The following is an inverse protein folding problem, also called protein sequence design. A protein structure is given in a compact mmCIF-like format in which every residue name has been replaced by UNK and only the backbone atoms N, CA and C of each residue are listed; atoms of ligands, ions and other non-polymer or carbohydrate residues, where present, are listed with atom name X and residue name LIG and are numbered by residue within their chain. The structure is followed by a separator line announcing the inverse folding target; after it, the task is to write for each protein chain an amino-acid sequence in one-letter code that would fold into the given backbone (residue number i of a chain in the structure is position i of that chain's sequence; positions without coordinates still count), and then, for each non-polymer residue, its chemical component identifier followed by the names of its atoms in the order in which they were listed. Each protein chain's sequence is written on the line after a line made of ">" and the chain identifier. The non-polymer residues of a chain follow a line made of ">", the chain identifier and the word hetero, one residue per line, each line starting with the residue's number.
data_IF_363615065425
#
_entry.id   IF_363615065425
#
_cell.length_a   1.000
_cell.length_b   1.000
_cell.length_c   1.000
_cell.angle_alpha   90.00
_cell.angle_beta   90.00
_cell.angle_gamma   90.00
#
_symmetry.space_group_name_H-M   'P 1'
#
loop_
_entity.id
_entity.type
_entity.pdbx_description
1 polymer ?
#
# COMPACT_ATOMS: atom_id res chain seq x y z
N UNK A 1 22.17 -6.63 -15.83
CA UNK A 1 22.19 -7.46 -17.15
C UNK A 1 22.87 -8.69 -16.80
N UNK A 2 22.54 -9.62 -17.91
CA UNK A 2 22.73 -11.25 -17.14
C UNK A 2 23.72 -11.60 -18.74
N UNK A 3 24.38 -12.42 -18.87
CA UNK A 3 25.74 -12.90 -19.73
C UNK A 3 25.16 -14.00 -20.58
N UNK A 4 25.55 -14.53 -21.21
CA UNK A 4 25.11 -15.19 -22.25
C UNK A 4 24.95 -17.14 -21.09
N UNK A 5 25.64 -16.94 -20.41
CA UNK A 5 25.59 -18.53 -19.00
C UNK A 5 24.86 -17.97 -17.94
N UNK A 6 23.45 -16.59 -17.91
CA UNK A 6 23.61 -16.22 -16.76
C UNK A 6 23.81 -15.83 -15.99
N UNK A 7 25.48 -15.35 -16.17
CA UNK A 7 26.34 -14.24 -14.73
C UNK A 7 25.53 -12.65 -14.80
N UNK A 8 25.66 -12.23 -13.77
CA UNK A 8 25.22 -11.22 -13.60
C UNK A 8 26.82 -10.21 -13.84
N UNK A 9 26.39 -9.16 -15.48
CA UNK A 9 27.15 -8.66 -15.63
C UNK A 9 27.12 -6.97 -15.27
N UNK A 10 25.74 -6.71 -14.49
CA UNK A 10 25.65 -5.66 -13.95
C UNK A 10 24.40 -5.30 -13.33
N UNK A 11 24.31 -4.17 -12.38
CA UNK A 11 23.15 -4.19 -10.98
C UNK A 11 22.65 -2.62 -11.58
N UNK A 12 22.37 -2.43 -12.49
CA UNK A 12 21.12 -0.86 -12.96
C UNK A 12 20.03 -0.93 -11.94
N UNK A 13 19.71 0.43 -11.48
CA UNK A 13 18.29 1.23 -11.22
C UNK A 13 17.85 1.56 -12.28
N UNK A 14 16.89 1.14 -12.86
CA UNK A 14 15.74 1.59 -13.77
C UNK A 14 15.07 2.69 -12.90
N UNK A 15 14.92 4.11 -13.10
CA UNK A 15 14.45 4.88 -12.54
C UNK A 15 12.79 4.72 -13.21
N UNK A 16 11.57 5.18 -12.26
CA UNK A 16 10.61 5.39 -13.04
C UNK A 16 10.03 6.77 -13.39
N UNK A 17 9.89 6.14 -14.88
CA UNK A 17 9.43 7.48 -15.96
C UNK A 17 8.47 7.72 -16.27
N UNK A 18 7.98 8.96 -17.03
CA UNK A 18 6.38 9.31 -16.72
C UNK A 18 5.54 8.46 -17.56
N UNK A 19 6.84 7.23 -18.43
CA UNK A 19 5.21 6.39 -19.64
C UNK A 19 5.44 5.17 -18.53
N UNK A 20 6.11 4.67 -17.26
CA UNK A 20 5.67 3.81 -16.11
C UNK A 20 4.67 4.06 -15.45
N UNK A 21 5.10 5.74 -15.11
CA UNK A 21 4.01 6.08 -14.42
C UNK A 21 2.12 5.96 -15.18
N UNK A 22 1.54 6.40 -16.30
CA UNK A 22 1.24 6.55 -17.43
C UNK A 22 -0.10 4.96 -17.07
N UNK A 23 1.19 4.00 -17.50
CA UNK A 23 0.96 3.02 -17.74
C UNK A 23 -0.13 2.19 -16.34
N UNK A 24 0.70 2.64 -15.11
CA UNK A 24 0.37 2.24 -13.57
C UNK A 24 -0.87 2.84 -13.32
N UNK A 25 -1.07 4.30 -13.12
CA UNK A 25 -2.20 4.89 -13.55
C UNK A 25 -3.63 4.29 -13.85
N UNK A 26 -3.13 3.59 -15.44
CA UNK A 26 -4.29 3.21 -15.88
C UNK A 26 -4.46 2.13 -15.43
N UNK A 27 -4.17 1.07 -14.93
CA UNK A 27 -4.45 -0.12 -14.70
C UNK A 27 -4.74 0.17 -13.27
N UNK A 28 -4.27 0.82 -12.38
CA UNK A 28 -5.00 1.25 -11.00
C UNK A 28 -6.40 1.36 -11.29
N UNK A 29 -6.63 2.59 -12.40
CA UNK A 29 -8.11 2.72 -12.21
C UNK A 29 -9.19 1.79 -13.05
N UNK A 30 -8.16 0.95 -13.75
CA UNK A 30 -9.47 -0.22 -14.52
C UNK A 30 -9.43 -1.41 -13.44
N UNK A 31 -8.68 -1.56 -12.50
CA UNK A 31 -8.79 -2.51 -11.40
C UNK A 31 -9.61 -1.97 -9.90
N UNK A 32 -9.77 -0.94 -9.82
CA UNK A 32 -10.68 0.00 -9.06
C UNK A 32 -11.84 -0.20 -9.63
N UNK A 33 -12.44 -0.22 -11.03
CA UNK A 33 -13.46 -0.13 -11.98
C UNK A 33 -14.02 -2.13 -11.39
N UNK A 34 -13.28 -2.75 -11.79
CA UNK A 34 -13.42 -4.31 -11.88
C UNK A 34 -13.63 -4.41 -9.88
N UNK A 35 -13.36 -3.90 -9.24
CA UNK A 35 -13.53 -3.97 -7.75
C UNK A 35 -14.82 -3.53 -7.04
N UNK A 36 -15.33 -2.35 -7.92
CA UNK A 36 -16.20 -1.69 -7.43
C UNK A 36 -17.53 -2.40 -8.49
N UNK A 37 -17.42 -3.34 -9.83
CA UNK A 37 -18.14 -3.84 -10.58
C UNK A 37 -18.89 -5.11 -9.66
N UNK A 38 -17.87 -5.63 -8.96
CA UNK A 38 -17.57 -6.97 -8.19
C UNK A 38 -18.58 -6.77 -6.96
N UNK A 39 -17.87 -5.71 -6.23
CA UNK A 39 -18.99 -5.78 -5.36
C UNK A 39 -20.75 -4.64 -5.19
N UNK A 40 -20.38 -4.57 -6.50
CA UNK A 40 -22.05 -3.75 -6.75
C UNK A 40 -22.99 -5.10 -7.33
N UNK A 41 -22.33 -5.86 -8.29
CA UNK A 41 -23.35 -6.79 -9.12
C UNK A 41 -23.28 -8.29 -8.15
N UNK A 42 -22.03 -8.99 -8.15
CA UNK A 42 -21.76 -10.05 -7.06
C UNK A 42 -21.59 -10.08 -5.75
N UNK A 43 -20.55 -8.95 -5.06
CA UNK A 43 -20.70 -9.39 -3.91
C UNK A 43 -19.57 -9.93 -3.83
N UNK A 44 -19.04 -10.75 -4.29
CA UNK A 44 -17.79 -11.41 -4.14
C UNK A 44 -16.82 -11.49 -5.37
N UNK A 45 -15.29 -11.76 -4.62
CA UNK A 45 -14.27 -12.23 -6.41
C UNK A 45 -13.21 -12.05 -5.33
N UNK A 46 -12.06 -11.66 -6.43
CA UNK A 46 -10.50 -12.40 -5.70
C UNK A 46 -10.12 -10.27 -5.78
N UNK A 47 -10.28 -10.21 -4.42
CA UNK A 47 -9.64 -8.86 -3.87
C UNK A 47 -8.52 -9.04 -3.67
N UNK A 48 -7.26 -7.79 -3.32
CA UNK A 48 -6.23 -7.53 -2.60
C UNK A 48 -6.38 -6.45 -1.98
N UNK A 49 -6.60 -6.90 -0.68
CA UNK A 49 -6.90 -6.40 0.49
C UNK A 49 -5.99 -6.12 1.25
N UNK A 50 -5.78 -5.02 1.73
CA UNK A 50 -4.79 -4.18 2.92
C UNK A 50 -4.85 -3.65 4.45
N UNK A 51 -4.76 -3.77 5.16
CA UNK A 51 -5.60 -3.40 6.79
C UNK A 51 -4.60 -2.50 7.36
N UNK A 52 -3.64 -1.98 6.45
CA UNK A 52 -2.85 -1.27 7.50
C UNK A 52 -1.98 -1.34 8.43
N UNK A 53 -2.22 -1.24 9.37
CA UNK A 53 -2.28 -1.94 10.52
C UNK A 53 -2.67 -2.56 11.53
N UNK A 54 -2.29 -3.64 12.18
CA UNK A 54 -2.44 -4.56 12.55
C UNK A 54 -3.34 -3.86 14.27
N UNK A 55 -4.65 -4.13 14.37
CA UNK A 55 -4.89 -3.46 15.70
C UNK A 55 -4.09 -3.66 16.92
N UNK A 56 -3.92 -4.45 16.83
CA UNK A 56 -2.75 -4.97 18.47
C UNK A 56 -1.68 -4.57 18.70
N UNK A 57 -1.19 -3.59 17.60
CA UNK A 57 0.10 -2.92 17.79
C UNK A 57 -0.14 -1.37 17.38
N UNK A 58 -1.61 -0.99 17.33
CA UNK A 58 -2.00 0.14 17.54
C UNK A 58 -1.77 1.67 18.54
N UNK A 59 -1.80 0.69 19.51
CA UNK A 59 -1.02 1.92 20.94
C UNK A 59 0.29 1.95 20.78
N UNK A 60 0.90 0.65 20.64
CA UNK A 60 2.32 0.99 20.22
C UNK A 60 3.08 1.80 19.13
N UNK A 61 2.20 2.18 18.49
CA UNK A 61 3.08 2.95 17.12
C UNK A 61 2.34 4.17 17.30
N UNK A 62 1.39 4.20 18.10
CA UNK A 62 1.02 5.79 18.43
C UNK A 62 2.07 6.07 19.74
N UNK A 63 2.39 5.16 20.43
CA UNK A 63 3.39 5.53 21.35
C UNK A 63 4.86 5.80 20.84
N UNK A 64 5.37 4.72 19.96
CA UNK A 64 6.35 4.96 19.24
C UNK A 64 6.57 6.28 18.40
N UNK A 65 5.67 6.93 17.81
CA UNK A 65 5.56 8.15 16.63
C UNK A 65 5.57 8.95 18.29
N UNK A 66 4.78 9.28 19.12
CA UNK A 66 4.57 10.51 19.69
C UNK A 66 6.29 10.40 20.37
N UNK A 67 7.14 9.51 20.99
CA UNK A 67 8.34 9.81 21.51
C UNK A 67 9.32 10.80 20.61
N UNK A 68 8.89 10.46 19.13
CA UNK A 68 9.62 11.09 18.01
C UNK A 68 8.94 12.20 17.65
N UNK A 69 8.05 12.98 18.93
CA UNK A 69 7.03 14.01 18.39
C UNK A 69 6.52 14.39 17.34
N UNK A 70 5.47 13.15 16.67
CA UNK A 70 4.54 12.86 15.57
C UNK A 70 3.87 12.37 16.53
N UNK A 71 2.41 13.05 16.27
CA UNK A 71 1.23 12.83 17.32
C UNK A 71 0.10 12.14 16.23
N UNK A 72 0.04 10.63 16.12
CA UNK A 72 -1.33 10.37 16.07
C UNK A 72 -2.49 9.30 17.10
N UNK A 73 -3.72 9.11 16.78
CA UNK A 73 -4.62 8.76 17.44
C UNK A 73 -4.17 7.06 17.03
N UNK A 74 -4.56 5.80 18.04
CA UNK A 74 -4.49 5.16 17.56
C UNK A 74 -5.76 4.28 17.59
N UNK A 75 -7.02 4.50 17.33
CA UNK A 75 -7.90 4.36 16.44
C UNK A 75 -7.95 5.02 15.12
N UNK A 76 -8.03 6.37 15.20
CA UNK A 76 -7.99 7.29 13.83
C UNK A 76 -7.26 6.16 12.91
N UNK A 77 -5.65 5.71 13.44
CA UNK A 77 -4.68 5.15 12.26
C UNK A 77 -5.26 3.72 11.35
N UNK A 78 -6.42 3.15 12.18
CA UNK A 78 -7.04 1.81 11.87
C UNK A 78 -7.99 2.23 11.03
N UNK A 79 -8.34 3.46 10.69
CA UNK A 79 -9.13 4.05 9.67
C UNK A 79 -8.36 3.72 8.71
N UNK A 80 -8.94 3.97 7.33
CA UNK A 80 -8.40 4.28 5.94
C UNK A 80 -7.76 5.95 5.83
N UNK A 81 -8.61 6.70 6.33
CA UNK A 81 -8.73 8.20 6.31
C UNK A 81 -7.13 8.32 7.82
N UNK A 82 -7.35 7.99 8.31
CA UNK A 82 -6.10 7.98 9.05
C UNK A 82 -4.98 7.49 8.83
N UNK A 83 -4.80 6.84 8.58
CA UNK A 83 -3.69 5.58 7.65
C UNK A 83 -3.28 6.76 6.78
N UNK A 84 -4.11 7.03 5.56
CA UNK A 84 -3.51 7.60 5.06
C UNK A 84 -3.15 9.07 5.30
N UNK A 85 -3.53 10.03 5.87
CA UNK A 85 -3.02 11.05 6.92
C UNK A 85 -1.42 10.64 7.33
N UNK A 86 -1.33 9.93 8.07
CA UNK A 86 -0.11 9.71 8.41
C UNK A 86 0.59 9.08 7.52
N UNK A 87 0.85 8.57 6.62
CA UNK A 87 1.34 8.47 5.09
C UNK A 87 1.52 9.86 5.01
N UNK A 88 1.08 10.43 4.77
CA UNK A 88 1.27 11.80 3.86
C UNK A 88 2.38 12.58 4.83
N UNK A 89 1.95 12.15 6.40
CA UNK A 89 2.79 13.34 7.51
C UNK A 89 4.37 12.61 7.41
N UNK A 90 4.27 11.15 7.06
CA UNK A 90 5.58 10.34 7.15
C UNK A 90 6.38 11.07 6.03
N UNK A 91 5.43 11.20 4.73
CA UNK A 91 6.40 11.21 3.65
C UNK A 91 7.00 12.67 3.38
N UNK A 92 6.02 13.65 4.26
CA UNK A 92 6.86 14.99 4.31
C UNK A 92 8.24 15.19 5.30
N UNK A 93 8.46 14.34 5.60
CA UNK A 93 9.72 13.87 6.85
C UNK A 93 11.02 14.05 5.83
N UNK A 94 11.79 15.42 6.84
CA UNK A 94 13.03 15.41 6.03
C UNK A 94 13.71 14.32 5.72
N UNK A 95 13.80 12.90 5.89
CA UNK A 95 13.63 11.29 6.25
C UNK A 95 12.83 10.47 6.04
N UNK A 96 13.04 9.20 5.26
CA UNK A 96 12.49 7.91 6.07
C UNK A 96 12.70 7.08 7.01
N UNK A 97 13.30 7.85 7.66
CA UNK A 97 13.90 7.55 9.39
C UNK A 97 11.97 6.83 10.23
N UNK A 98 10.95 7.99 10.12
CA UNK A 98 10.38 7.13 11.24
C UNK A 98 9.30 6.51 10.01
N UNK A 99 9.30 6.10 8.98
CA UNK A 99 8.78 5.59 8.30
C UNK A 99 9.04 3.62 8.38
N UNK A 100 10.91 4.05 8.86
CA UNK A 100 12.06 2.79 8.58
C UNK A 100 11.24 2.10 10.11
N UNK A 101 11.07 2.90 11.12
CA UNK A 101 10.91 2.25 12.33
C UNK A 101 9.04 1.97 12.46
N UNK A 102 8.27 2.07 11.75
CA UNK A 102 7.09 2.01 12.08
C UNK A 102 6.78 0.93 11.21
N UNK A 103 7.43 0.38 9.86
CA UNK A 103 7.19 -0.57 8.73
C UNK A 103 7.05 -2.03 9.70
N UNK A 104 7.86 -2.46 11.14
CA UNK A 104 7.26 -3.80 11.74
C UNK A 104 5.79 -3.73 11.93
N UNK A 105 5.17 -2.48 12.30
CA UNK A 105 3.34 -2.93 12.20
C UNK A 105 2.68 -2.58 11.14
N UNK A 106 3.35 -2.69 10.08
CA UNK A 106 2.33 -2.63 9.22
C UNK A 106 2.24 -4.39 8.57
N UNK A 107 1.12 -4.18 8.48
CA UNK A 107 0.12 -5.79 7.72
C UNK A 107 1.04 -5.89 6.50
N UNK A 108 0.99 -6.77 6.09
CA UNK A 108 0.84 -6.89 4.03
C UNK A 108 -0.16 -7.25 3.46
N UNK A 109 -0.13 -7.12 2.35
CA UNK A 109 -1.41 -7.40 1.60
C UNK A 109 -2.40 -8.80 1.32
N UNK A 110 -2.76 -8.89 1.03
CA UNK A 110 -3.76 -10.66 1.20
C UNK A 110 -5.13 -10.81 -0.18
N UNK A 111 -4.87 -12.11 -0.17
CA UNK A 111 -5.78 -11.79 -0.94
C UNK A 111 -7.27 -12.87 -0.19
N UNK A 112 -8.66 -12.10 -0.45
CA UNK A 112 -9.32 -11.93 -0.43
C UNK A 112 -10.27 -12.52 -1.13
N UNK A 113 -11.32 -13.42 -0.97
CA UNK A 113 -12.82 -13.32 -1.50
C UNK A 113 -13.80 -12.71 -1.72
N UNK A 114 -14.02 -12.00 -0.65
CA UNK A 114 -14.92 -10.72 0.16
C UNK A 114 -14.33 -9.51 -0.05
N UNK A 115 -14.95 -8.04 -0.52
CA UNK A 115 -14.50 -6.73 -0.56
C UNK A 115 -13.95 -6.49 0.95
N UNK A 116 -13.00 -5.92 0.26
CA UNK A 116 -12.16 -5.08 1.40
C UNK A 116 -11.27 -4.18 1.17
N UNK A 117 -10.78 -2.83 2.18
CA UNK A 117 -10.10 -1.93 1.58
C UNK A 117 -8.75 -2.26 1.24
N UNK A 118 -7.63 -1.16 0.32
CA UNK A 118 -6.46 -1.45 0.10
C UNK A 118 -5.65 -0.41 0.60
N UNK A 119 -5.97 -0.26 2.09
CA UNK A 119 -4.66 0.79 2.92
C UNK A 119 -3.56 1.63 2.29
N UNK A 120 -2.95 0.44 1.80
CA UNK A 120 -1.74 0.84 0.89
C UNK A 120 -1.65 2.12 -0.17
N UNK A 121 -2.78 1.64 -0.54
CA UNK A 121 -3.28 2.52 -1.90
C UNK A 121 -4.29 3.76 -1.69
N UNK A 122 -4.49 3.70 -0.44
CA UNK A 122 -6.10 4.31 -0.31
C UNK A 122 -7.20 4.07 -0.66
N UNK A 123 -7.61 3.26 -0.95
CA UNK A 123 -8.56 2.55 -1.85
C UNK A 123 -9.59 1.83 -0.80
N UNK A 124 -10.98 2.28 -1.16
CA UNK A 124 -12.05 0.85 -0.10
C UNK A 124 -12.18 -0.15 -0.60
N UNK A 125 -11.66 -0.92 -2.01
CA UNK A 125 -11.36 -1.88 -2.48
C UNK A 125 -10.97 -1.94 -3.83
N UNK A 126 -10.15 -3.29 -4.06
CA UNK A 126 -9.12 -3.00 -4.95
C UNK A 126 -9.43 -4.63 -5.61
N UNK A 127 -9.34 -5.04 -6.65
CA UNK A 127 -9.10 -5.99 -7.61
C UNK A 127 -8.51 -6.20 -8.80
N UNK A 128 -7.41 -7.18 -9.05
CA UNK A 128 -6.82 -6.97 -10.23
C UNK A 128 -7.32 -7.96 -10.88
N UNK A 129 -7.33 -7.16 -12.33
CA UNK A 129 -8.10 -7.91 -13.45
C UNK A 129 -7.01 -7.57 -15.00
N UNK A 130 -6.38 -6.62 -14.29
CA UNK A 130 -5.16 -6.05 -15.75
C UNK A 130 -3.37 -7.29 -15.04
N UNK A 131 -2.91 -7.71 -15.39
CA UNK A 131 -1.74 -8.28 -15.19
C UNK A 131 -0.53 -7.77 -14.95
N UNK A 132 -0.63 -6.53 -14.20
CA UNK A 132 -0.06 -5.52 -13.89
C UNK A 132 0.29 -5.94 -12.20
N UNK A 133 1.94 -6.14 -11.81
CA UNK A 133 1.79 -6.42 -10.86
C UNK A 133 2.01 -4.95 -9.64
N UNK A 134 1.55 -3.85 -9.06
CA UNK A 134 2.09 -3.10 -8.47
C UNK A 134 3.08 -3.28 -8.08
#
# INVERSE_FOLDING_TARGET
>A
MLGEKGEVLDIVAEPRRIANRIVEESMIAANLCAARVLRDKLGFGIYNVHTGFDPANADALAALLKTHGLHVDAEEVLTLEGFCKLRRELDAQPSGFLDSRIRRFQSFAEISTEPGPHFGLGLEAYATWTSTHP
#
